data_IF_832783518658
#
_entry.id   IF_832783518658
#
_cell.length_a   1.000
_cell.length_b   1.000
_cell.length_c   1.000
_cell.angle_alpha   90.00
_cell.angle_beta   90.00
_cell.angle_gamma   90.00
#
_symmetry.space_group_name_H-M   'P 1'
#
loop_
_entity.id
_entity.type
_entity.pdbx_description
1 polymer ?
#
# COMPACT_ATOMS: atom_id res chain seq x y z
N UNK A 1 -11.81 -12.00 -18.01
CA UNK A 1 -10.32 -11.75 -17.57
C UNK A 1 -10.30 -11.15 -16.15
N UNK A 2 -9.37 -11.71 -15.80
CA UNK A 2 -8.63 -11.61 -14.04
C UNK A 2 -8.09 -10.19 -14.05
N UNK A 3 -8.83 -9.24 -13.36
CA UNK A 3 -7.67 -7.71 -12.77
C UNK A 3 -6.76 -7.85 -11.86
N UNK A 4 -6.01 -7.23 -11.97
CA UNK A 4 -4.76 -7.27 -10.90
C UNK A 4 -5.45 -6.51 -10.09
N UNK A 5 -5.97 -6.59 -8.31
CA UNK A 5 -6.75 -5.98 -7.52
C UNK A 5 -5.73 -4.66 -6.96
N UNK A 6 -4.15 -5.23 -7.63
CA UNK A 6 -3.49 -3.43 -7.28
C UNK A 6 -3.64 -2.23 -8.39
N UNK A 7 -3.78 -2.62 -9.56
CA UNK A 7 -3.76 -1.71 -10.60
C UNK A 7 -4.57 -1.96 -11.72
N UNK A 8 -5.57 -2.83 -11.88
CA UNK A 8 -6.71 -2.76 -12.55
C UNK A 8 -6.41 -3.67 -13.74
N UNK A 9 -5.07 -3.57 -14.42
CA UNK A 9 -4.35 -3.90 -15.19
C UNK A 9 -5.12 -5.98 -15.62
N UNK A 10 -4.89 -6.23 -16.98
CA UNK A 10 -4.97 -7.82 -17.20
C UNK A 10 -4.21 -8.57 -16.12
N UNK A 11 -5.06 -9.51 -15.08
CA UNK A 11 -3.86 -10.78 -15.01
C UNK A 11 -3.28 -11.78 -16.18
N UNK A 12 -2.64 -12.36 -16.57
CA UNK A 12 -2.13 -13.31 -17.07
C UNK A 12 -1.73 -14.74 -16.41
N UNK A 13 -2.84 -15.67 -16.82
CA UNK A 13 -2.23 -17.00 -16.17
C UNK A 13 -0.77 -17.59 -16.78
N UNK A 14 0.33 -18.29 -15.82
CA UNK A 14 1.18 -18.82 -15.71
C UNK A 14 0.74 -20.10 -15.05
N UNK A 15 1.46 -21.28 -15.36
CA UNK A 15 1.51 -22.62 -14.98
C UNK A 15 0.79 -23.06 -13.42
N UNK A 16 0.87 -21.57 -12.30
CA UNK A 16 0.80 -22.09 -10.67
C UNK A 16 0.51 -20.81 -10.69
N UNK A 17 0.60 -19.60 -11.12
CA UNK A 17 0.21 -17.97 -10.49
C UNK A 17 -0.45 -17.17 -12.12
N UNK A 18 -1.04 -16.31 -11.46
CA UNK A 18 -1.39 -15.63 -12.32
C UNK A 18 -0.71 -13.72 -12.62
N UNK A 19 -0.21 -13.17 -13.49
CA UNK A 19 1.19 -12.24 -13.46
C UNK A 19 0.56 -11.24 -13.66
N UNK A 20 0.97 -9.92 -13.22
CA UNK A 20 0.68 -8.74 -13.40
C UNK A 20 1.89 -7.90 -14.54
N UNK A 21 1.67 -7.94 -15.35
CA UNK A 21 2.59 -7.45 -16.11
C UNK A 21 2.91 -5.55 -16.07
N UNK A 22 1.72 -5.07 -15.64
CA UNK A 22 1.70 -3.70 -14.94
C UNK A 22 2.80 -3.41 -13.69
N UNK A 23 2.24 -4.37 -13.15
CA UNK A 23 2.88 -4.00 -11.67
C UNK A 23 3.73 -4.92 -11.14
N UNK A 24 4.16 -6.19 -11.90
CA UNK A 24 5.12 -7.04 -11.87
C UNK A 24 5.32 -8.23 -10.47
N UNK A 25 3.76 -8.10 -10.08
CA UNK A 25 3.22 -8.96 -8.92
C UNK A 25 2.23 -10.05 -9.64
N UNK A 26 3.01 -11.04 -8.82
CA UNK A 26 2.18 -12.51 -8.91
C UNK A 26 0.84 -12.99 -7.55
N UNK A 27 -0.24 -13.93 -8.02
CA UNK A 27 -1.69 -13.68 -7.50
C UNK A 27 -1.21 -15.78 -7.30
N UNK A 28 -1.78 -16.20 -6.24
CA UNK A 28 -2.32 -17.35 -6.09
C UNK A 28 -3.82 -17.45 -6.64
N UNK A 29 -4.55 -18.15 -7.58
CA UNK A 29 -5.55 -18.86 -7.39
C UNK A 29 -6.47 -20.12 -6.33
N UNK A 30 -7.07 -20.00 -5.44
CA UNK A 30 -7.39 -20.90 -4.55
C UNK A 30 -8.73 -21.29 -5.44
N UNK A 31 -8.66 -22.91 -5.91
CA UNK A 31 -10.14 -23.01 -6.34
C UNK A 31 -10.89 -23.79 -5.33
N UNK A 32 -11.70 -22.79 -5.12
CA UNK A 32 -12.68 -23.13 -3.93
C UNK A 32 -13.56 -24.75 -4.35
N UNK A 33 -13.36 -25.70 -3.04
CA UNK A 33 -13.23 -26.93 -3.46
C UNK A 33 -15.14 -27.17 -2.92
N UNK A 34 -15.62 -26.91 -4.14
CA UNK A 34 -17.32 -27.53 -4.53
C UNK A 34 -17.15 -28.03 -5.65
N UNK A 35 -16.58 -28.83 -6.15
CA UNK A 35 -16.73 -29.88 -7.85
C UNK A 35 -16.19 -30.92 -7.97
N UNK A 36 -16.51 -31.48 -7.69
CA UNK A 36 -15.97 -33.36 -7.81
C UNK A 36 -15.35 -33.41 -9.01
N UNK A 37 -14.61 -33.10 -9.89
CA UNK A 37 -14.21 -34.18 -11.56
C UNK A 37 -12.54 -34.55 -10.98
N UNK A 38 -13.05 -35.72 -12.13
CA UNK A 38 -12.41 -37.08 -11.51
C UNK A 38 -10.89 -36.93 -12.22
N UNK A 39 -10.14 -37.66 -11.61
CA UNK A 39 -8.72 -37.93 -11.89
C UNK A 39 -7.83 -37.91 -13.40
N UNK A 40 -8.60 -37.60 -14.41
CA UNK A 40 -8.64 -37.98 -15.71
C UNK A 40 -9.18 -37.37 -16.31
N UNK A 41 -8.20 -35.86 -17.00
CA UNK A 41 -8.68 -35.14 -18.18
C UNK A 41 -8.42 -34.62 -19.29
N UNK A 42 -7.72 -34.66 -20.35
CA UNK A 42 -7.03 -33.71 -21.17
C UNK A 42 -8.05 -32.26 -21.92
N UNK A 43 -6.66 -31.13 -21.53
CA UNK A 43 -6.95 -30.33 -22.79
C UNK A 43 -8.13 -29.61 -22.68
N UNK A 44 -9.47 -29.52 -22.25
CA UNK A 44 -10.56 -28.97 -22.64
C UNK A 44 -11.27 -28.37 -21.75
N UNK A 45 -11.12 -28.30 -20.68
CA UNK A 45 -11.90 -27.40 -19.28
C UNK A 45 -11.24 -25.40 -19.43
N UNK A 46 -11.40 -25.41 -20.53
CA UNK A 46 -11.04 -24.06 -20.56
C UNK A 46 -12.19 -23.15 -20.65
N UNK A 47 -13.75 -23.66 -20.47
CA UNK A 47 -14.61 -22.75 -21.09
C UNK A 47 -15.69 -23.08 -19.71
N UNK A 48 -15.35 -23.89 -18.43
CA UNK A 48 -16.41 -23.92 -17.83
C UNK A 48 -16.46 -23.57 -16.26
N UNK A 49 -14.94 -22.63 -16.25
CA UNK A 49 -14.85 -21.96 -14.79
C UNK A 49 -15.48 -20.91 -14.76
N UNK A 50 -16.27 -20.76 -13.76
CA UNK A 50 -16.91 -19.71 -13.84
C UNK A 50 -16.46 -18.81 -12.55
N UNK A 51 -15.38 -17.78 -13.73
CA UNK A 51 -14.44 -17.24 -12.75
C UNK A 51 -14.98 -16.12 -11.50
N UNK A 52 -16.49 -16.39 -11.50
CA UNK A 52 -17.08 -14.95 -10.41
C UNK A 52 -16.82 -15.66 -9.32
N UNK A 53 -16.53 -17.09 -9.00
CA UNK A 53 -16.67 -17.42 -8.05
C UNK A 53 -14.83 -17.80 -7.63
N UNK A 54 -13.75 -17.12 -7.71
CA UNK A 54 -12.40 -16.94 -8.25
C UNK A 54 -12.27 -15.81 -6.79
N UNK A 55 -11.37 -16.52 -5.60
CA UNK A 55 -10.79 -15.37 -4.83
C UNK A 55 -9.54 -15.15 -4.92
N UNK A 56 -9.04 -14.08 -5.38
CA UNK A 56 -7.67 -14.07 -5.86
C UNK A 56 -6.57 -13.61 -4.69
N UNK A 57 -6.17 -14.05 -3.83
CA UNK A 57 -5.26 -14.02 -2.66
C UNK A 57 -4.18 -13.35 -3.52
N UNK A 58 -3.22 -12.21 -3.16
CA UNK A 58 -2.07 -12.30 -3.11
C UNK A 58 -1.33 -13.42 -2.95
N UNK A 59 -0.28 -13.68 -3.38
CA UNK A 59 0.73 -14.71 -2.99
C UNK A 59 1.61 -14.04 -1.98
N UNK A 60 1.48 -14.04 -0.62
CA UNK A 60 2.14 -13.87 0.97
C UNK A 60 1.46 -12.57 1.26
N UNK A 61 0.36 -12.85 1.90
CA UNK A 61 -0.18 -11.93 3.09
C UNK A 61 0.27 -12.73 4.18
N UNK A 62 1.57 -13.35 4.60
CA UNK A 62 2.38 -13.71 5.48
C UNK A 62 3.57 -13.13 5.37
N UNK A 63 4.06 -12.52 4.75
CA UNK A 63 4.93 -11.55 4.54
C UNK A 63 4.51 -10.25 4.17
N UNK A 64 3.76 -9.63 5.68
CA UNK A 64 3.87 -8.36 5.95
C UNK A 64 5.19 -8.29 6.35
N UNK A 65 5.76 -7.08 5.41
CA UNK A 65 7.37 -6.99 4.82
C UNK A 65 7.93 -6.89 6.76
N UNK A 66 8.71 -7.90 6.71
CA UNK A 66 9.89 -8.12 7.73
C UNK A 66 10.55 -6.50 8.76
N UNK A 67 10.37 -5.68 7.35
CA UNK A 67 11.45 -4.23 8.04
C UNK A 67 10.01 -3.75 8.79
N UNK A 68 8.41 -4.30 8.49
CA UNK A 68 7.54 -3.50 8.95
C UNK A 68 7.54 -4.14 10.35
N UNK A 69 7.78 -5.38 10.63
CA UNK A 69 7.32 -6.07 12.00
C UNK A 69 9.27 -5.67 12.90
N UNK A 70 10.08 -5.14 12.26
CA UNK A 70 11.15 -4.47 13.05
C UNK A 70 11.02 -2.93 13.28
N UNK A 71 10.24 -2.17 12.92
CA UNK A 71 9.89 -1.27 13.04
C UNK A 71 8.81 -1.00 14.17
N UNK A 72 7.92 -1.94 14.03
CA UNK A 72 6.93 -2.03 15.35
C UNK A 72 7.51 -2.61 16.60
N UNK A 73 8.81 -3.28 16.51
CA UNK A 73 9.64 -3.47 17.85
C UNK A 73 10.60 -2.49 18.58
N UNK A 74 10.53 -1.34 17.49
CA UNK A 74 11.69 0.00 17.62
C UNK A 74 10.23 1.30 18.02
N UNK A 75 10.70 1.77 18.73
CA UNK A 75 10.00 3.72 19.13
C UNK A 75 10.42 4.25 17.66
N UNK A 76 9.18 4.61 16.87
CA UNK A 76 9.62 5.24 15.57
C UNK A 76 9.06 7.08 16.03
N UNK A 77 10.11 7.88 15.89
CA UNK A 77 9.66 9.03 15.52
C UNK A 77 9.63 9.71 14.32
N UNK A 78 9.37 10.96 13.94
CA UNK A 78 9.67 11.42 12.43
C UNK A 78 11.05 11.66 12.11
N UNK A 79 12.00 11.53 12.78
CA UNK A 79 13.84 11.33 12.29
C UNK A 79 13.71 10.41 11.43
N UNK A 80 13.44 9.27 11.56
CA UNK A 80 13.33 8.23 10.80
C UNK A 80 12.30 8.26 9.86
N UNK A 81 11.63 9.08 8.91
CA UNK A 81 10.83 9.18 8.23
C UNK A 81 11.07 10.81 7.51
N UNK A 82 11.92 11.76 7.91
CA UNK A 82 12.53 13.01 6.93
C UNK A 82 13.74 12.23 6.69
N UNK A 83 13.93 12.73 5.15
CA UNK A 83 14.42 12.01 3.99
C UNK A 83 15.58 13.41 4.11
N UNK A 84 16.22 14.17 4.87
CA UNK A 84 17.14 14.95 4.28
C UNK A 84 18.01 14.98 6.40
N UNK A 85 19.07 15.42 6.11
CA UNK A 85 20.04 15.44 7.69
C UNK A 85 19.49 16.38 8.43
N UNK A 86 18.63 17.48 7.80
CA UNK A 86 18.73 18.79 8.55
C UNK A 86 17.37 19.40 8.28
N UNK A 87 16.61 19.88 8.74
CA UNK A 87 15.36 20.85 9.05
C UNK A 87 15.77 22.05 8.64
N UNK A 88 14.70 22.06 7.13
CA UNK A 88 14.61 23.89 7.30
C UNK A 88 13.68 24.92 8.32
N UNK A 89 14.23 26.22 8.89
CA UNK A 89 13.22 26.84 9.77
C UNK A 89 11.28 26.31 9.25
N UNK A 90 11.20 26.17 10.93
CA UNK A 90 9.60 25.78 11.45
C UNK A 90 9.25 24.73 11.11
N UNK A 91 10.14 23.36 9.83
CA UNK A 91 9.83 22.21 9.90
C UNK A 91 9.30 21.31 10.96
N UNK A 92 10.53 21.40 11.42
CA UNK A 92 10.55 20.50 12.75
C UNK A 92 8.92 20.56 13.56
N UNK A 93 8.90 22.16 13.91
CA UNK A 93 7.83 22.73 14.70
C UNK A 93 6.53 22.01 13.90
N UNK A 94 6.33 22.11 12.88
CA UNK A 94 5.39 21.56 11.74
C UNK A 94 5.02 20.04 12.29
N UNK A 95 6.22 19.40 11.82
CA UNK A 95 5.67 17.82 12.01
C UNK A 95 5.30 17.37 13.40
N UNK A 96 5.73 18.48 14.52
CA UNK A 96 5.71 18.08 15.99
C UNK A 96 3.59 19.05 16.34
N UNK A 97 3.75 19.74 15.78
CA UNK A 97 1.86 20.16 15.45
C UNK A 97 0.94 19.26 14.80
N UNK A 98 1.74 18.61 13.90
CA UNK A 98 0.60 17.60 12.91
C UNK A 98 0.43 16.20 14.01
N UNK A 99 1.92 15.98 14.37
CA UNK A 99 1.51 14.76 15.24
C UNK A 99 0.62 14.85 16.40
N UNK A 100 1.20 15.73 17.47
CA UNK A 100 0.13 16.22 18.42
C UNK A 100 -1.19 15.89 18.10
N UNK A 101 -2.06 17.04 16.80
CA UNK A 101 -2.50 16.54 16.56
C UNK A 101 -3.38 15.42 15.85
N UNK A 102 -2.98 14.77 15.47
CA UNK A 102 -3.16 13.54 15.39
C UNK A 102 -3.11 12.84 16.25
N UNK A 103 -2.22 12.37 17.31
CA UNK A 103 -2.32 11.76 18.62
C UNK A 103 -3.93 12.41 18.99
N UNK A 104 -4.05 13.71 19.38
CA UNK A 104 -4.81 13.98 20.00
C UNK A 104 -6.84 13.72 18.71
N UNK A 105 -6.90 13.55 17.95
CA UNK A 105 -7.22 12.81 17.02
C UNK A 105 -8.07 14.46 16.75
N UNK A 106 -7.87 15.10 16.62
CA UNK A 106 -7.94 16.88 16.25
C UNK A 106 -7.88 17.21 14.90
N UNK A 107 -8.04 17.86 14.28
CA UNK A 107 -8.06 18.11 12.72
C UNK A 107 -7.29 19.91 13.09
N UNK A 108 -6.05 19.65 11.62
CA UNK A 108 -5.41 21.15 12.18
C UNK A 108 -5.27 21.52 10.59
N UNK A 109 -5.29 22.68 10.31
CA UNK A 109 -5.32 23.33 9.23
C UNK A 109 -3.88 24.02 9.06
N UNK A 110 -3.60 23.89 8.09
CA UNK A 110 -1.65 24.75 7.47
C UNK A 110 -1.38 25.29 6.48
N UNK A 111 -1.00 26.17 6.63
CA UNK A 111 -0.38 27.07 5.80
C UNK A 111 0.92 27.12 5.43
N UNK A 112 1.33 26.35 4.64
CA UNK A 112 2.72 25.80 4.09
C UNK A 112 2.67 26.34 2.55
N UNK A 113 3.61 27.29 2.10
CA UNK A 113 4.23 28.03 0.60
C UNK A 113 4.86 26.74 -0.14
N UNK A 114 4.61 26.84 -1.54
CA UNK A 114 5.97 26.08 -2.24
C UNK A 114 7.49 25.91 -1.73
N UNK A 115 7.73 24.52 -1.19
CA UNK A 115 9.10 24.87 -1.17
C UNK A 115 9.26 24.58 0.47
N UNK A 116 8.24 24.49 1.17
CA UNK A 116 8.29 24.09 2.75
C UNK A 116 8.42 22.41 2.71
N UNK A 117 8.02 21.56 1.64
CA UNK A 117 8.00 20.52 2.06
C UNK A 117 7.07 19.64 2.67
N UNK A 118 5.86 20.20 2.19
CA UNK A 118 4.49 19.87 2.68
C UNK A 118 4.26 18.19 2.94
N UNK A 119 4.52 17.37 1.78
CA UNK A 119 4.74 15.85 1.68
C UNK A 119 5.17 15.63 2.53
N UNK A 120 6.67 16.01 2.81
CA UNK A 120 7.71 15.26 3.75
C UNK A 120 7.37 15.53 5.05
N UNK A 121 6.91 16.80 5.57
CA UNK A 121 6.28 17.05 6.72
C UNK A 121 5.01 16.38 7.17
N UNK A 122 4.25 16.03 6.22
CA UNK A 122 2.84 15.55 6.40
C UNK A 122 3.23 14.23 6.79
N UNK A 123 4.08 13.29 5.51
CA UNK A 123 4.66 11.81 6.16
C UNK A 123 5.54 11.98 7.40
N UNK A 124 5.61 12.11 7.48
CA UNK A 124 7.16 12.43 8.26
C UNK A 124 6.47 12.50 10.22
N UNK A 125 5.47 13.55 10.17
CA UNK A 125 4.76 13.22 11.51
C UNK A 125 3.63 12.43 11.57
N UNK A 126 3.08 11.68 10.23
CA UNK A 126 1.76 10.77 10.41
C UNK A 126 2.53 9.46 10.41
N UNK A 127 3.13 9.08 9.80
CA UNK A 127 4.25 7.51 9.24
C UNK A 127 3.87 6.81 10.58
N UNK A 128 4.70 7.73 11.67
CA UNK A 128 4.97 6.71 12.96
C UNK A 128 3.98 6.55 13.88
N UNK A 129 2.80 7.04 14.15
CA UNK A 129 2.05 7.25 14.41
C UNK A 129 1.06 5.93 13.58
N UNK A 130 1.04 5.73 12.34
CA UNK A 130 0.02 5.16 11.51
C UNK A 130 0.65 3.64 11.81
N UNK A 131 2.20 3.74 11.77
CA UNK A 131 2.69 2.20 12.04
C UNK A 131 2.42 1.81 13.58
N UNK A 132 2.50 2.77 14.36
CA UNK A 132 2.36 2.59 16.00
C UNK A 132 1.04 1.80 16.05
N UNK A 133 -0.25 2.60 14.92
CA UNK A 133 -1.29 2.17 15.94
C UNK A 133 -2.10 1.37 14.61
N UNK A 134 -1.38 1.05 13.59
CA UNK A 134 -1.96 0.22 12.40
C UNK A 134 -2.87 0.60 11.68
N UNK A 135 -3.07 2.09 11.35
CA UNK A 135 -3.65 2.99 10.59
C UNK A 135 -3.14 3.23 9.13
N UNK A 136 -4.49 3.11 8.34
CA UNK A 136 -3.82 4.09 7.28
C UNK A 136 -4.08 5.63 6.95
N UNK A 137 -3.03 5.72 6.02
CA UNK A 137 -2.85 7.11 5.97
C UNK A 137 -3.95 7.52 3.77
N UNK A 138 -4.87 8.32 4.30
CA UNK A 138 -5.37 8.70 2.58
C UNK A 138 -4.68 10.28 2.88
N UNK A 139 -4.05 9.63 1.60
CA UNK A 139 -3.53 11.18 1.02
C UNK A 139 -3.86 12.18 0.02
N UNK A 140 -5.00 12.94 -0.27
CA UNK A 140 -5.87 13.44 -1.58
C UNK A 140 -4.91 14.57 -1.87
N UNK A 141 -4.75 14.93 -3.33
CA UNK A 141 -4.62 14.98 -4.04
C UNK A 141 -5.60 16.19 -5.11
N UNK A 142 -5.31 17.32 -5.42
CA UNK A 142 -6.23 17.41 -6.82
C UNK A 142 -6.00 17.10 -8.11
N UNK A 143 -4.84 15.93 -8.42
CA UNK A 143 -4.14 15.77 -9.77
C UNK A 143 -3.68 14.84 -9.31
N UNK A 144 -3.48 13.76 -10.87
CA UNK A 144 -2.77 12.45 -10.84
C UNK A 144 -1.36 12.93 -10.78
N UNK A 145 -1.02 13.81 -11.12
CA UNK A 145 0.54 14.23 -11.19
C UNK A 145 1.18 14.55 -10.00
N UNK A 146 0.66 15.26 -9.25
CA UNK A 146 0.58 15.47 -7.77
C UNK A 146 0.52 14.19 -6.76
N UNK A 147 -0.46 13.26 -6.91
CA UNK A 147 -0.49 11.96 -6.50
C UNK A 147 0.68 11.18 -6.77
N UNK A 148 0.98 11.14 -8.06
CA UNK A 148 2.51 10.69 -8.27
C UNK A 148 3.62 11.02 -8.18
N UNK A 149 4.04 12.32 -7.53
CA UNK A 149 4.75 12.44 -6.64
C UNK A 149 4.84 12.39 -5.34
N UNK A 150 4.10 12.54 -4.76
CA UNK A 150 3.93 11.63 -3.04
C UNK A 150 4.17 10.23 -3.40
N UNK A 151 4.26 9.11 -3.87
CA UNK A 151 4.15 8.26 -4.46
C UNK A 151 5.78 8.30 -4.51
N UNK A 152 6.74 9.33 -5.07
CA UNK A 152 8.15 9.23 -5.65
C UNK A 152 9.01 9.47 -4.40
N UNK A 153 8.59 10.56 -3.40
CA UNK A 153 8.76 11.09 -2.32
C UNK A 153 8.49 9.81 -0.92
#
# INVERSE_FOLDING_TARGET
>A
MNFCPNCESVLYLTKDHLFCKACGRSFKFELLSSLNIDKNLDTTIASSINYAQLEVKKLDDNNYDDRVKILKSKTLTYYHFFPYDQFRESQEDLIKQISESAKARKNILLIAPNGTGKTVIALSALLPLAIEKNLKIIYMCRTHAQNRRVIKE
#
